data_IF_910577485283
#
_entry.id   IF_910577485283
#
_cell.length_a   1.000
_cell.length_b   1.000
_cell.length_c   1.000
_cell.angle_alpha   90.00
_cell.angle_beta   90.00
_cell.angle_gamma   90.00
#
_symmetry.space_group_name_H-M   'P 1'
#
loop_
_entity.id
_entity.type
_entity.pdbx_description
1 polymer ?
#
# COMPACT_ATOMS: atom_id res chain seq x y z
N UNK A 1 25.58 -32.03 6.53
CA UNK A 1 26.29 -33.14 7.32
C UNK A 1 27.21 -34.21 6.35
N UNK A 2 28.80 -33.83 6.99
CA UNK A 2 29.97 -34.33 6.15
C UNK A 2 30.42 -35.75 6.39
N UNK A 3 29.28 -36.53 6.97
CA UNK A 3 29.18 -38.06 6.86
C UNK A 3 28.79 -38.77 5.80
N UNK A 4 29.58 -39.56 4.93
CA UNK A 4 28.62 -39.68 3.19
C UNK A 4 27.43 -40.88 3.94
N UNK A 5 27.72 -41.29 5.24
CA UNK A 5 26.18 -42.57 5.36
C UNK A 5 25.18 -41.96 5.70
N UNK A 6 25.46 -40.19 5.99
CA UNK A 6 24.01 -39.60 6.96
C UNK A 6 22.74 -39.36 5.69
N UNK A 7 21.67 -39.95 6.04
CA UNK A 7 20.75 -39.96 5.22
C UNK A 7 20.03 -38.76 5.56
N UNK A 8 20.24 -37.84 6.02
CA UNK A 8 19.80 -36.03 6.30
C UNK A 8 19.76 -35.71 5.22
N UNK A 9 18.60 -35.37 4.60
CA UNK A 9 18.97 -33.79 3.33
C UNK A 9 17.47 -32.54 3.96
N UNK A 10 18.59 -31.95 3.69
CA UNK A 10 17.76 -30.56 4.12
C UNK A 10 17.95 -29.83 2.84
N UNK A 11 16.35 -29.50 2.58
CA UNK A 11 16.41 -28.61 1.03
C UNK A 11 16.24 -26.75 1.67
N UNK A 12 17.32 -26.76 0.45
CA UNK A 12 17.34 -25.03 1.39
C UNK A 12 16.62 -24.39 -0.12
N UNK A 13 15.45 -23.68 -0.14
CA UNK A 13 15.03 -22.66 -1.32
C UNK A 13 15.50 -21.44 -1.37
N UNK A 14 16.52 -21.54 -2.69
CA UNK A 14 16.82 -20.21 -3.09
C UNK A 14 16.00 -19.15 -3.25
N UNK A 15 16.08 -18.19 -2.16
CA UNK A 15 15.35 -16.89 -2.60
C UNK A 15 16.21 -15.72 -3.23
N UNK A 16 15.68 -15.33 -4.59
CA UNK A 16 16.94 -13.72 -5.10
C UNK A 16 16.13 -12.37 -4.30
N UNK A 17 15.39 -12.39 -3.38
CA UNK A 17 14.11 -11.76 -2.72
C UNK A 17 13.89 -9.95 -3.59
N UNK A 18 14.28 -10.67 -5.22
CA UNK A 18 13.67 -9.45 -5.79
C UNK A 18 12.36 -9.73 -5.96
N UNK A 19 11.65 -7.97 -5.79
CA UNK A 19 10.40 -7.98 -6.14
C UNK A 19 9.34 -8.41 -7.23
N UNK A 20 10.60 -8.32 -8.10
CA UNK A 20 10.47 -8.24 -10.12
C UNK A 20 10.24 -9.91 -10.59
N UNK A 21 10.76 -11.05 -9.07
CA UNK A 21 11.18 -12.61 -9.64
C UNK A 21 9.43 -13.13 -9.30
N UNK A 22 8.91 -13.61 -10.31
CA UNK A 22 7.66 -14.20 -10.21
C UNK A 22 7.16 -15.49 -9.16
N UNK A 23 8.32 -15.36 -8.31
CA UNK A 23 8.17 -16.88 -7.20
C UNK A 23 8.35 -15.96 -6.10
N UNK A 24 9.42 -15.07 -5.45
CA UNK A 24 10.02 -14.57 -4.85
C UNK A 24 8.83 -12.94 -4.20
N UNK A 25 8.57 -12.66 -5.67
CA UNK A 25 7.74 -11.48 -5.68
C UNK A 25 6.02 -11.82 -5.07
N UNK A 26 5.66 -12.64 -5.87
CA UNK A 26 4.32 -12.99 -5.55
C UNK A 26 4.45 -13.42 -3.76
N UNK A 27 5.31 -14.35 -3.63
CA UNK A 27 5.30 -14.88 -2.17
C UNK A 27 5.29 -14.03 -1.37
N UNK A 28 6.00 -13.03 -1.23
CA UNK A 28 6.13 -11.59 -0.50
C UNK A 28 4.18 -10.94 -0.69
N UNK A 29 4.07 -10.74 -2.03
CA UNK A 29 2.99 -10.01 -2.29
C UNK A 29 1.31 -10.85 -1.33
N UNK A 30 1.77 -12.39 -1.24
CA UNK A 30 0.35 -12.77 -0.87
C UNK A 30 0.72 -13.05 0.66
N UNK A 31 1.74 -12.80 1.52
CA UNK A 31 1.99 -12.89 2.38
C UNK A 31 1.62 -11.29 3.22
N UNK A 32 2.00 -10.08 2.52
CA UNK A 32 1.19 -9.04 3.13
C UNK A 32 -0.18 -8.91 2.49
N UNK A 33 -0.49 -9.34 1.67
CA UNK A 33 -2.64 -9.47 1.53
C UNK A 33 -2.84 -10.73 2.52
N UNK A 34 -2.28 -11.31 2.63
CA UNK A 34 -2.65 -12.29 3.76
C UNK A 34 -2.71 -11.75 5.60
N UNK A 35 -1.27 -10.66 5.95
CA UNK A 35 -1.15 -10.21 6.61
C UNK A 35 -2.01 -8.76 7.03
N UNK A 36 -2.68 -7.92 5.47
CA UNK A 36 -3.47 -7.25 5.87
C UNK A 36 -5.23 -7.53 5.87
N UNK A 37 -5.13 -8.46 5.27
CA UNK A 37 -6.68 -8.96 5.66
C UNK A 37 -7.26 -9.60 6.82
N UNK A 38 -6.12 -9.88 7.34
CA UNK A 38 -6.07 -9.96 9.35
C UNK A 38 -6.41 -8.63 10.00
N UNK A 39 -6.08 -7.62 9.67
CA UNK A 39 -5.77 -6.45 9.92
C UNK A 39 -6.98 -5.25 9.73
N UNK A 40 -7.99 -5.52 8.43
CA UNK A 40 -8.32 -4.80 8.18
C UNK A 40 -9.89 -5.26 8.57
N UNK A 41 -10.75 -4.75 9.22
CA UNK A 41 -12.01 -4.86 9.13
C UNK A 41 -12.76 -5.75 8.72
N UNK A 42 -13.53 -6.71 8.63
CA UNK A 42 -14.70 -7.28 7.60
C UNK A 42 -16.16 -6.50 7.72
N UNK A 43 -15.83 -5.68 6.87
CA UNK A 43 -16.99 -4.52 6.42
C UNK A 43 -17.20 -3.88 4.92
N UNK A 44 -18.20 -3.48 4.44
CA UNK A 44 -17.93 -2.45 3.50
C UNK A 44 -16.80 -1.05 3.16
N UNK A 45 -16.65 -0.96 2.38
CA UNK A 45 -15.48 -0.12 2.02
C UNK A 45 -15.74 0.85 0.92
N UNK A 46 -15.85 2.11 0.72
CA UNK A 46 -15.99 3.05 -0.54
C UNK A 46 -13.96 3.31 -0.93
N UNK A 47 -14.20 3.68 -1.84
CA UNK A 47 -12.46 3.84 -2.44
C UNK A 47 -12.81 5.22 -3.03
N UNK A 48 -11.96 5.76 -2.89
CA UNK A 48 -11.68 7.28 -2.90
C UNK A 48 -10.26 7.84 -3.33
N UNK A 49 -10.30 8.54 -4.70
CA UNK A 49 -8.89 8.84 -5.24
C UNK A 49 -8.96 10.60 -5.62
N UNK A 50 -7.79 11.21 -4.57
CA UNK A 50 -7.66 12.64 -4.79
C UNK A 50 -6.19 12.11 -5.68
N UNK A 51 -6.85 13.14 -6.22
CA UNK A 51 -5.42 13.79 -7.80
C UNK A 51 -5.05 15.18 -7.20
N UNK A 52 -4.02 15.26 -8.14
CA UNK A 52 -3.72 16.55 -7.54
C UNK A 52 -3.35 17.59 -9.00
N UNK A 53 -3.43 18.74 -9.24
CA UNK A 53 -3.37 19.44 -10.29
C UNK A 53 -1.92 19.59 -11.07
N UNK A 54 -2.33 18.89 -12.47
CA UNK A 54 -1.04 18.83 -13.34
C UNK A 54 0.04 20.21 -13.10
N UNK A 55 -0.45 21.30 -13.01
CA UNK A 55 0.47 22.26 -12.63
C UNK A 55 1.44 22.16 -10.98
N UNK A 56 0.84 21.16 -10.28
CA UNK A 56 1.80 20.68 -9.27
C UNK A 56 2.81 19.62 -9.42
N UNK A 57 2.38 18.76 -10.57
CA UNK A 57 2.92 17.88 -10.71
C UNK A 57 4.77 18.06 -10.72
N UNK A 58 5.44 18.63 -11.68
CA UNK A 58 6.93 19.09 -11.09
C UNK A 58 7.34 19.45 -9.82
N UNK A 59 6.49 20.03 -8.73
CA UNK A 59 6.86 20.25 -7.70
C UNK A 59 7.15 19.10 -6.99
N UNK A 60 5.95 17.74 -7.15
CA UNK A 60 6.44 16.74 -6.55
C UNK A 60 7.37 16.05 -7.23
N UNK A 61 7.78 16.12 -8.46
CA UNK A 61 8.78 15.45 -9.28
C UNK A 61 10.01 15.36 -8.62
N UNK A 62 10.39 16.90 -8.32
CA UNK A 62 11.57 17.48 -7.53
C UNK A 62 11.57 17.14 -6.52
N UNK A 63 10.25 16.92 -5.47
CA UNK A 63 10.43 16.75 -4.16
C UNK A 63 9.61 15.69 -3.49
N UNK A 64 9.97 14.57 -4.11
CA UNK A 64 9.51 13.13 -3.65
C UNK A 64 8.82 13.35 -2.19
N UNK A 65 9.64 13.57 -1.43
CA UNK A 65 9.34 13.63 0.35
C UNK A 65 7.95 14.28 0.42
N UNK A 66 7.38 15.45 -0.64
CA UNK A 66 6.05 15.63 -0.32
C UNK A 66 5.17 15.13 -0.57
N UNK A 67 5.20 14.03 -1.06
CA UNK A 67 4.13 12.78 -1.68
C UNK A 67 3.78 12.05 -0.34
N UNK A 68 4.63 11.84 1.24
CA UNK A 68 4.08 11.58 2.35
C UNK A 68 3.12 12.53 3.20
N UNK A 69 3.17 14.04 2.27
CA UNK A 69 2.38 14.79 3.03
C UNK A 69 0.62 14.73 2.10
N UNK A 70 0.61 14.48 0.72
CA UNK A 70 -0.36 14.41 -0.01
C UNK A 70 -1.51 13.21 0.84
N UNK A 71 -0.57 11.76 1.48
CA UNK A 71 -1.16 11.36 1.91
C UNK A 71 -1.98 10.98 3.41
N UNK A 72 -1.05 12.38 4.24
CA UNK A 72 -1.54 12.81 5.26
C UNK A 72 -2.87 13.87 5.19
N UNK A 73 -2.59 14.79 4.48
CA UNK A 73 -3.51 15.84 3.86
C UNK A 73 -4.81 14.72 4.06
N UNK A 74 -5.01 14.08 3.08
CA UNK A 74 -6.08 12.70 2.39
C UNK A 74 -6.81 12.74 3.65
N UNK A 75 -5.61 11.83 4.36
CA UNK A 75 -6.56 11.27 5.90
C UNK A 75 -6.86 11.94 6.43
N UNK A 76 -6.39 13.10 7.28
CA UNK A 76 -6.50 14.10 8.03
C UNK A 76 -7.55 14.89 7.57
N UNK A 77 -8.14 15.10 6.35
CA UNK A 77 -9.09 15.37 5.46
C UNK A 77 -10.34 14.49 5.98
N UNK A 78 -10.51 13.41 5.82
CA UNK A 78 -11.38 12.49 6.21
C UNK A 78 -11.75 12.02 7.74
N UNK A 79 -10.87 12.37 8.26
CA UNK A 79 -10.79 11.82 9.86
C UNK A 79 -11.65 13.25 10.60
N UNK A 80 -11.26 14.40 9.41
CA UNK A 80 -11.75 15.77 10.15
C UNK A 80 -13.09 15.88 9.46
N UNK A 81 -13.76 15.49 8.28
CA UNK A 81 -15.23 15.53 8.03
C UNK A 81 -15.95 14.75 8.55
N UNK A 82 -15.13 13.27 9.16
CA UNK A 82 -15.89 12.24 9.89
C UNK A 82 -16.12 12.78 11.47
N UNK A 83 -15.24 13.36 12.17
CA UNK A 83 -15.46 13.65 13.79
C UNK A 83 -16.07 14.59 13.83
N UNK A 84 -16.88 15.49 12.31
CA UNK A 84 -17.61 16.71 12.68
C UNK A 84 -19.21 15.79 12.87
N UNK A 85 -19.06 14.50 12.53
CA UNK A 85 -20.23 13.50 12.36
C UNK A 85 -20.50 13.02 13.61
N UNK A 86 -19.30 12.76 14.97
CA UNK A 86 -19.22 12.10 15.57
C UNK A 86 -18.43 10.51 15.12
N UNK A 87 -17.76 10.42 14.34
CA UNK A 87 -17.71 9.23 13.49
C UNK A 87 -15.94 8.97 13.45
N UNK A 88 -15.53 7.48 13.39
CA UNK A 88 -14.33 7.26 13.45
C UNK A 88 -14.19 6.51 12.84
N UNK A 89 -13.77 6.52 11.22
CA UNK A 89 -13.54 5.54 10.33
C UNK A 89 -12.19 4.88 10.11
N UNK A 90 -12.14 4.08 9.71
CA UNK A 90 -10.78 2.62 9.33
C UNK A 90 -10.37 3.37 7.90
N UNK A 91 -9.39 3.73 7.67
CA UNK A 91 -8.91 4.47 6.68
C UNK A 91 -7.44 3.47 6.31
N UNK A 92 -7.40 3.05 4.93
CA UNK A 92 -6.12 2.66 4.31
C UNK A 92 -6.06 3.78 3.03
N UNK A 93 -4.74 3.94 2.41
CA UNK A 93 -4.02 4.89 1.72
C UNK A 93 -3.23 4.20 1.17
N UNK A 94 -2.89 4.54 -0.15
CA UNK A 94 -1.22 3.58 -1.02
C UNK A 94 -1.34 5.42 -1.98
N UNK A 95 -0.50 5.61 -2.22
CA UNK A 95 0.14 6.62 -2.99
C UNK A 95 0.46 6.30 -4.12
N UNK A 96 -0.02 6.64 -5.76
CA UNK A 96 0.52 6.29 -6.97
C UNK A 96 1.18 7.55 -7.56
N UNK A 97 2.17 7.29 -8.62
CA UNK A 97 2.89 8.84 -8.70
C UNK A 97 2.92 8.83 -10.38
N UNK A 98 2.49 7.38 -10.80
CA UNK A 98 2.69 7.37 -12.10
C UNK A 98 1.09 7.20 -12.87
N UNK A 99 0.57 8.10 -13.94
CA UNK A 99 -1.10 7.38 -14.75
C UNK A 99 -0.60 6.26 -16.14
N UNK A 100 -1.82 6.12 -16.78
CA UNK A 100 -1.58 5.32 -17.32
C UNK A 100 -0.60 5.51 -18.46
N UNK A 101 0.08 6.33 -18.62
CA UNK A 101 0.87 6.72 -19.64
C UNK A 101 2.71 6.60 -19.50
N UNK A 102 2.45 6.30 -18.22
CA UNK A 102 3.49 6.07 -17.62
C UNK A 102 4.74 7.74 -17.11
N UNK A 103 3.45 8.83 -16.97
CA UNK A 103 4.02 10.27 -17.10
C UNK A 103 3.46 10.04 -15.50
N UNK A 104 4.67 11.21 -14.99
CA UNK A 104 4.52 11.60 -13.55
C UNK A 104 2.81 11.91 -13.50
N UNK A 105 1.99 11.38 -12.27
CA UNK A 105 0.80 11.85 -11.84
C UNK A 105 0.41 11.54 -10.80
N UNK A 106 0.71 11.95 -9.85
CA UNK A 106 0.54 11.80 -8.35
C UNK A 106 -0.69 11.80 -7.67
N UNK A 107 -1.32 10.46 -6.94
CA UNK A 107 -2.29 10.44 -6.88
C UNK A 107 -2.55 9.60 -5.61
N UNK A 108 -3.27 9.65 -4.76
CA UNK A 108 -3.88 8.70 -3.19
C UNK A 108 -5.18 8.39 -4.09
N UNK A 109 -4.66 7.03 -3.41
CA UNK A 109 -6.07 5.66 -3.31
C UNK A 109 -5.88 6.18 -2.04
N UNK A 110 -7.26 5.93 -1.48
CA UNK A 110 -7.84 6.07 -0.13
C UNK A 110 -9.57 4.78 0.24
N UNK A 111 -9.51 4.00 0.73
CA UNK A 111 -9.98 3.09 1.20
C UNK A 111 -10.70 3.47 2.97
N UNK A 112 -12.33 3.81 2.61
CA UNK A 112 -12.64 4.12 3.96
C UNK A 112 -13.75 3.31 4.21
N UNK A 113 -14.00 3.04 5.68
CA UNK A 113 -14.86 1.71 6.06
C UNK A 113 -15.95 2.47 5.86
N UNK A 114 -17.79 2.08 5.49
CA UNK A 114 -18.66 2.37 5.49
C UNK A 114 -19.53 2.07 6.80
N UNK A 115 -19.77 3.59 7.71
CA UNK A 115 -19.46 3.02 8.81
C UNK A 115 -18.24 3.36 10.16
N UNK A 116 -18.42 3.32 11.47
CA UNK A 116 -17.47 3.20 12.39
C UNK A 116 -17.19 2.24 12.97
N UNK A 117 -16.07 1.67 13.06
CA UNK A 117 -15.37 0.84 13.89
C UNK A 117 -15.83 1.01 15.56
#
# INVERSE_FOLDING_TARGET
CDKPECPHVRYVTNSCGSRACPSCGKKATDLWIATQLNRLPDCDWVHLVFTLPDTLWPGFESNRWLLNDVCRLAVENLLYAARKRGQEPGIFCAIHTYGRRLNCHPHVHVSVTCGCL
#
